data_IF_408720794078
#
_entry.id   IF_408720794078
#
_cell.length_a   1.000
_cell.length_b   1.000
_cell.length_c   1.000
_cell.angle_alpha   90.00
_cell.angle_beta   90.00
_cell.angle_gamma   90.00
#
_symmetry.space_group_name_H-M   'P 1'
#
loop_
_entity.id
_entity.type
_entity.pdbx_description
1 polymer ?
#
# COMPACT_ATOMS: atom_id res chain seq x y z
N UNK A 1 -6.69 -19.46 30.86
CA UNK A 1 -5.70 -17.96 30.50
C UNK A 1 -4.41 -18.15 31.15
N UNK A 2 -3.33 -17.67 30.10
CA UNK A 2 -2.13 -17.72 30.55
C UNK A 2 -1.35 -16.60 31.45
N UNK A 3 -0.91 -17.31 32.37
CA UNK A 3 0.34 -16.49 33.65
C UNK A 3 1.63 -16.60 33.38
N UNK A 4 2.06 -14.98 33.14
CA UNK A 4 3.75 -15.25 32.76
C UNK A 4 4.10 -14.95 34.40
N UNK A 5 5.61 -15.24 34.66
CA UNK A 5 6.03 -14.76 35.90
C UNK A 5 6.92 -13.61 35.69
N UNK A 6 7.44 -12.96 34.73
CA UNK A 6 8.03 -12.07 34.47
C UNK A 6 7.58 -11.10 33.13
N UNK A 7 7.63 -10.35 32.82
CA UNK A 7 7.54 -9.27 31.46
C UNK A 7 8.34 -9.76 30.43
N UNK A 8 7.72 -10.11 28.71
CA UNK A 8 8.65 -11.00 28.05
C UNK A 8 8.37 -9.88 26.61
N UNK A 9 9.75 -9.82 25.80
CA UNK A 9 9.95 -8.69 24.65
C UNK A 9 10.83 -7.69 25.43
N UNK A 10 11.19 -6.83 24.25
CA UNK A 10 11.63 -6.15 24.10
C UNK A 10 11.42 -4.97 24.47
N UNK A 11 11.18 -4.04 25.71
CA UNK A 11 10.90 -2.38 25.40
C UNK A 11 11.18 -2.15 24.30
N UNK A 12 10.43 -0.79 23.78
CA UNK A 12 11.08 0.52 22.73
C UNK A 12 11.83 -0.36 21.64
N UNK A 13 11.60 -1.90 21.80
CA UNK A 13 12.93 -2.32 20.64
C UNK A 13 14.40 -2.19 21.35
N UNK A 14 14.73 -1.50 22.43
CA UNK A 14 16.08 -1.16 23.15
C UNK A 14 16.56 -2.40 24.31
N UNK A 15 15.46 -2.26 25.46
CA UNK A 15 15.33 -2.10 26.51
C UNK A 15 15.12 -3.87 26.91
N UNK A 16 15.81 -4.97 26.86
CA UNK A 16 15.52 -6.26 27.40
C UNK A 16 14.42 -6.60 29.00
N UNK A 17 13.49 -7.15 29.01
CA UNK A 17 13.03 -7.59 30.16
C UNK A 17 13.39 -8.15 30.68
N UNK A 18 12.70 -9.11 31.84
CA UNK A 18 12.64 -10.45 32.77
C UNK A 18 13.20 -11.45 31.86
N UNK A 19 12.40 -11.40 30.64
CA UNK A 19 12.61 -12.81 29.64
C UNK A 19 12.76 -14.18 29.95
N UNK A 20 11.89 -14.72 31.08
CA UNK A 20 12.28 -16.15 31.78
C UNK A 20 11.99 -16.60 30.50
N UNK A 21 12.77 -18.08 30.37
CA UNK A 21 12.64 -19.13 28.91
C UNK A 21 11.15 -19.75 29.10
N UNK A 22 10.33 -19.80 30.25
CA UNK A 22 9.46 -20.43 30.38
C UNK A 22 8.57 -19.50 30.00
N UNK A 23 8.37 -17.84 30.01
CA UNK A 23 7.15 -17.16 30.07
C UNK A 23 7.31 -16.87 28.47
N UNK A 24 8.68 -17.39 27.76
CA UNK A 24 9.19 -17.02 26.48
C UNK A 24 8.30 -17.82 25.84
N UNK A 25 8.30 -19.31 25.99
CA UNK A 25 7.40 -20.19 25.30
C UNK A 25 6.08 -20.28 25.58
N UNK A 26 5.68 -19.69 26.44
CA UNK A 26 4.10 -19.48 26.51
C UNK A 26 3.80 -18.31 25.44
N UNK A 27 3.90 -17.21 25.48
CA UNK A 27 4.05 -16.42 24.60
C UNK A 27 4.40 -17.17 23.42
N UNK A 28 5.33 -17.48 22.90
CA UNK A 28 5.53 -17.94 21.38
C UNK A 28 4.30 -19.42 21.24
N UNK A 29 4.23 -20.06 21.75
CA UNK A 29 2.88 -20.90 21.87
C UNK A 29 1.68 -20.25 21.49
N UNK A 30 1.13 -18.95 22.19
CA UNK A 30 0.40 -17.95 21.90
C UNK A 30 0.30 -17.48 20.89
N UNK A 31 1.47 -16.74 20.15
CA UNK A 31 1.55 -16.42 18.73
C UNK A 31 1.19 -17.27 18.33
N UNK A 32 1.82 -18.35 17.58
CA UNK A 32 1.77 -19.73 17.25
C UNK A 32 0.75 -20.62 17.04
N UNK A 33 -0.46 -20.71 17.89
CA UNK A 33 -1.57 -20.74 17.59
C UNK A 33 -2.72 -19.79 17.21
N UNK A 34 -2.39 -18.80 17.01
CA UNK A 34 -2.95 -17.29 16.31
C UNK A 34 -2.60 -17.99 14.75
N UNK A 35 -3.46 -17.38 13.91
CA UNK A 35 -3.59 -17.23 13.07
C UNK A 35 -3.05 -16.00 12.20
N UNK A 36 -2.31 -15.80 11.14
CA UNK A 36 -1.40 -14.84 10.64
C UNK A 36 -2.56 -13.43 10.47
N UNK A 37 -3.70 -13.55 10.09
CA UNK A 37 -4.56 -12.43 9.58
C UNK A 37 -4.88 -12.05 11.39
N UNK A 38 -4.81 -12.75 12.36
CA UNK A 38 -4.71 -11.78 13.47
C UNK A 38 -3.11 -11.84 14.12
N UNK A 39 -2.10 -11.47 12.91
CA UNK A 39 -1.12 -11.19 13.39
C UNK A 39 -0.27 -12.02 14.56
N UNK A 40 -0.70 -13.30 14.50
CA UNK A 40 -0.49 -14.63 14.95
C UNK A 40 1.09 -15.22 14.12
N UNK A 41 1.23 -16.32 14.13
CA UNK A 41 2.61 -16.91 13.28
C UNK A 41 1.74 -18.23 12.97
N UNK A 42 0.92 -18.62 12.96
CA UNK A 42 0.50 -20.05 12.40
C UNK A 42 0.66 -20.38 11.24
N UNK A 43 1.79 -21.34 10.83
CA UNK A 43 1.82 -22.00 9.37
C UNK A 43 2.53 -20.98 8.57
N UNK A 44 3.08 -19.84 8.80
CA UNK A 44 4.22 -18.88 8.40
C UNK A 44 5.29 -19.25 8.98
N UNK A 45 5.97 -19.80 10.03
CA UNK A 45 6.99 -19.84 10.05
C UNK A 45 7.64 -21.10 11.22
N UNK A 46 8.23 -22.00 11.85
CA UNK A 46 8.62 -22.77 13.02
C UNK A 46 8.67 -21.42 13.80
N UNK A 47 8.31 -21.80 15.22
CA UNK A 47 8.23 -21.38 16.18
C UNK A 47 9.53 -21.04 16.85
N UNK A 48 9.97 -19.36 16.77
CA UNK A 48 11.41 -19.00 16.90
C UNK A 48 11.63 -19.74 18.50
N UNK A 49 13.18 -20.25 18.50
CA UNK A 49 13.38 -20.77 20.02
C UNK A 49 13.01 -19.61 20.79
N UNK A 50 13.33 -20.18 22.21
CA UNK A 50 12.65 -19.03 23.42
C UNK A 50 14.74 -18.81 23.58
N UNK A 51 14.96 -17.82 23.83
CA UNK A 51 15.69 -17.03 23.99
C UNK A 51 16.66 -17.22 25.63
N UNK A 52 17.91 -16.85 25.81
CA UNK A 52 17.97 -17.55 27.22
C UNK A 52 17.31 -16.16 28.68
N UNK A 53 17.63 -16.80 29.97
CA UNK A 53 17.46 -15.39 30.75
C UNK A 53 17.70 -14.16 30.65
N UNK A 54 16.53 -13.23 30.57
CA UNK A 54 16.97 -11.60 30.19
C UNK A 54 17.22 -11.55 28.96
N UNK A 55 17.09 -12.38 28.24
CA UNK A 55 17.46 -12.19 26.54
C UNK A 55 16.11 -12.87 25.66
N UNK A 56 15.18 -11.86 24.97
CA UNK A 56 14.30 -12.19 24.22
C UNK A 56 14.78 -12.98 22.96
N UNK A 57 14.62 -13.51 22.23
CA UNK A 57 14.85 -13.73 20.95
C UNK A 57 14.69 -12.71 20.03
N UNK A 58 15.02 -12.46 19.07
CA UNK A 58 15.04 -11.46 18.04
C UNK A 58 13.64 -11.21 17.10
N UNK A 59 13.48 -12.20 16.69
CA UNK A 59 12.61 -13.26 15.94
C UNK A 59 11.15 -13.12 16.71
N UNK A 60 11.32 -13.36 17.93
CA UNK A 60 10.28 -13.50 18.76
C UNK A 60 9.86 -11.99 19.57
N UNK A 61 10.86 -10.82 19.44
CA UNK A 61 10.71 -9.74 20.06
C UNK A 61 10.01 -9.01 18.73
N UNK A 62 10.41 -9.37 17.16
CA UNK A 62 9.74 -8.85 16.23
C UNK A 62 7.94 -9.09 16.13
N UNK A 63 7.69 -10.54 16.26
CA UNK A 63 6.91 -10.66 16.50
C UNK A 63 5.97 -10.70 17.39
N UNK A 64 6.05 -10.19 18.78
CA UNK A 64 5.66 -9.15 19.74
C UNK A 64 4.88 -7.95 19.08
N UNK A 65 5.84 -7.12 18.65
CA UNK A 65 5.62 -5.73 18.19
C UNK A 65 4.95 -5.90 17.04
N UNK A 66 4.93 -7.26 16.28
CA UNK A 66 3.71 -7.06 15.02
C UNK A 66 2.84 -7.57 15.75
N UNK A 67 2.39 -7.94 16.05
CA UNK A 67 1.03 -8.50 17.06
C UNK A 67 0.61 -6.99 17.75
N UNK A 68 1.27 -6.14 18.47
CA UNK A 68 0.71 -5.02 19.15
C UNK A 68 0.40 -4.27 17.90
N UNK A 69 1.52 -3.96 17.10
CA UNK A 69 0.93 -2.65 15.99
C UNK A 69 -0.14 -2.82 15.14
N UNK A 70 -0.29 -4.71 14.69
CA UNK A 70 -1.84 -4.84 14.30
C UNK A 70 -2.55 -4.58 14.92
N UNK A 71 -2.80 -4.74 16.60
CA UNK A 71 -3.88 -4.60 17.17
C UNK A 71 -3.88 -2.93 17.32
N UNK A 72 -3.08 -2.25 17.27
CA UNK A 72 -3.23 -0.83 18.10
C UNK A 72 -3.80 -0.49 16.58
N UNK A 73 -3.32 -0.45 15.65
CA UNK A 73 -3.70 0.33 13.92
C UNK A 73 -4.79 0.05 14.06
N UNK A 74 -5.95 -0.97 15.15
CA UNK A 74 -7.42 -1.07 15.39
C UNK A 74 -7.90 -1.21 16.15
N UNK A 75 -7.00 -0.19 17.13
CA UNK A 75 -8.10 0.18 18.55
C UNK A 75 -8.39 -0.96 19.14
N UNK A 76 -7.97 -1.84 19.08
CA UNK A 76 -8.04 -3.07 20.11
C UNK A 76 -6.89 -3.11 21.05
N UNK A 77 -5.60 -2.37 20.52
CA UNK A 77 -4.80 -2.10 21.52
C UNK A 77 -4.68 -0.81 21.67
N UNK A 78 -3.75 -0.08 22.88
CA UNK A 78 -3.49 1.39 22.91
C UNK A 78 -1.99 1.57 22.83
N UNK A 79 -1.21 0.65 22.89
CA UNK A 79 0.02 0.27 22.63
C UNK A 79 0.57 -0.45 22.12
N UNK A 80 2.08 -0.20 21.14
CA UNK A 80 2.48 -1.40 21.17
C UNK A 80 3.86 -1.13 21.03
N UNK A 81 5.12 -1.12 22.68
CA UNK A 81 5.88 -0.84 23.43
C UNK A 81 6.96 -2.61 22.96
N UNK A 82 6.52 -3.06 22.04
CA UNK A 82 7.40 -4.80 22.30
C UNK A 82 7.58 -5.50 23.45
N UNK A 83 6.61 -5.43 24.22
CA UNK A 83 6.49 -6.23 25.80
C UNK A 83 5.25 -6.69 25.74
N UNK A 84 5.09 -8.00 26.25
CA UNK A 84 3.98 -8.50 26.81
C UNK A 84 4.06 -8.59 28.26
N UNK A 85 3.13 -7.76 29.32
CA UNK A 85 3.29 -7.91 30.67
C UNK A 85 2.32 -8.30 31.02
N UNK A 86 2.89 -9.04 32.33
CA UNK A 86 2.02 -10.23 33.15
C UNK A 86 0.92 -9.33 33.04
N UNK A 87 -0.85 -10.28 33.24
CA UNK A 87 -2.06 -9.22 33.33
C UNK A 87 -2.33 -8.45 32.25
N UNK A 88 -1.55 -7.59 31.29
CA UNK A 88 -1.53 -6.76 30.63
C UNK A 88 -2.36 -7.41 29.52
N UNK A 89 -2.92 -5.76 28.57
CA UNK A 89 -4.19 -5.96 27.43
C UNK A 89 -3.24 -6.78 26.74
N UNK A 90 -1.91 -6.89 25.98
CA UNK A 90 -1.29 -7.77 24.84
C UNK A 90 -1.52 -9.17 25.48
N UNK A 91 -1.26 -9.65 26.50
CA UNK A 91 -1.27 -10.70 27.40
C UNK A 91 -2.59 -11.53 26.76
N UNK A 92 -4.11 -10.58 27.79
CA UNK A 92 -5.24 -10.73 27.41
C UNK A 92 -6.18 -11.05 25.99
N UNK A 93 -5.60 -10.25 24.82
CA UNK A 93 -5.47 -10.33 23.33
C UNK A 93 -5.21 -11.90 22.92
N UNK A 94 -4.21 -11.72 23.19
CA UNK A 94 -3.70 -12.91 23.54
C UNK A 94 -4.25 -14.64 23.78
N UNK A 95 -4.60 -14.35 24.52
CA UNK A 95 -5.08 -15.36 25.25
C UNK A 95 -6.94 -15.44 24.73
N UNK A 96 -7.59 -14.23 24.57
CA UNK A 96 -8.65 -14.27 23.99
C UNK A 96 -8.98 -15.53 22.35
N UNK A 97 -7.51 -14.64 21.66
CA UNK A 97 -7.69 -15.06 20.27
C UNK A 97 -7.07 -16.53 20.41
N UNK A 98 -6.26 -16.68 21.14
CA UNK A 98 -6.13 -18.56 21.43
C UNK A 98 -6.77 -19.50 22.10
N UNK A 99 -7.67 -18.79 22.62
CA UNK A 99 -8.62 -20.05 23.60
C UNK A 99 -10.38 -19.81 23.06
N UNK A 100 -10.53 -19.00 21.85
CA UNK A 100 -11.35 -19.33 19.98
C UNK A 100 -10.31 -20.56 20.01
N UNK A 101 -11.09 -21.85 20.51
CA UNK A 101 -10.51 -22.75 19.70
C UNK A 101 -11.12 -23.28 18.40
N UNK A 102 -10.37 -24.06 17.64
CA UNK A 102 -10.41 -24.32 16.27
C UNK A 102 -11.90 -24.41 15.65
N UNK A 103 -12.48 -23.38 14.71
CA UNK A 103 -13.38 -23.25 14.55
C UNK A 103 -14.07 -24.44 14.27
N UNK A 104 -15.08 -25.40 14.12
CA UNK A 104 -16.34 -26.36 13.65
C UNK A 104 -15.91 -26.37 12.32
N UNK A 105 -15.53 -27.65 11.91
CA UNK A 105 -14.60 -28.62 10.80
C UNK A 105 -15.47 -27.46 9.75
N UNK A 106 -14.49 -26.63 9.07
CA UNK A 106 -14.80 -25.49 7.98
C UNK A 106 -15.36 -26.67 7.00
N UNK A 107 -16.78 -26.80 6.59
CA UNK A 107 -17.14 -27.37 5.08
C UNK A 107 -15.74 -26.92 4.45
N UNK A 108 -15.62 -27.96 3.64
CA UNK A 108 -13.71 -28.41 3.19
C UNK A 108 -13.45 -27.08 2.65
N UNK A 109 -12.15 -26.90 3.09
CA UNK A 109 -11.84 -25.41 2.94
C UNK A 109 -11.90 -24.94 1.64
N UNK A 110 -12.53 -23.84 1.60
CA UNK A 110 -12.24 -23.58 -0.44
C UNK A 110 -10.94 -23.37 -0.78
N UNK A 111 -10.96 -23.91 -1.63
CA UNK A 111 -9.38 -24.38 -2.27
C UNK A 111 -8.93 -23.03 -2.04
N UNK A 112 -7.67 -22.90 -1.25
CA UNK A 112 -6.82 -21.66 -1.37
C UNK A 112 -7.08 -21.21 -3.02
N UNK A 113 -7.56 -20.38 -3.38
CA UNK A 113 -7.64 -20.88 -4.85
C UNK A 113 -6.23 -20.74 -5.32
N UNK A 114 -6.75 -21.83 -6.44
CA UNK A 114 -5.30 -22.06 -7.25
C UNK A 114 -4.95 -20.96 -7.98
N UNK A 115 -3.89 -20.96 -8.43
CA UNK A 115 -3.57 -19.98 -9.46
C UNK A 115 -5.01 -19.64 -10.60
N UNK A 116 -5.63 -18.56 -10.93
CA UNK A 116 -6.76 -18.85 -12.05
C UNK A 116 -5.87 -18.34 -13.02
N UNK A 117 -5.75 -19.05 -13.96
CA UNK A 117 -5.29 -18.28 -15.64
C UNK A 117 -6.05 -17.83 -16.10
N UNK A 118 -5.43 -16.13 -16.83
CA UNK A 118 -6.04 -15.79 -17.34
C UNK A 118 -5.29 -15.81 -19.01
N UNK A 119 -5.18 -14.60 -19.57
CA UNK A 119 -5.03 -14.68 -21.37
C UNK A 119 -3.07 -14.55 -21.27
N UNK A 120 -2.84 -13.86 -20.21
CA UNK A 120 -1.17 -13.22 -20.46
C UNK A 120 -0.58 -13.37 -18.47
N UNK A 121 -1.05 -13.50 -17.83
CA UNK A 121 -0.96 -14.07 -16.29
C UNK A 121 -2.02 -15.11 -15.33
N UNK A 122 -1.64 -15.41 -14.37
CA UNK A 122 -2.15 -16.18 -13.95
C UNK A 122 -2.56 -15.61 -12.43
N UNK A 123 -3.53 -15.29 -11.50
CA UNK A 123 -3.32 -14.77 -10.17
C UNK A 123 -3.74 -15.77 -9.48
N UNK A 124 -3.46 -15.43 -7.90
CA UNK A 124 -3.82 -15.37 -6.59
C UNK A 124 -4.52 -14.40 -6.13
N UNK A 125 -5.35 -14.59 -5.32
CA UNK A 125 -5.66 -13.34 -4.00
C UNK A 125 -5.31 -13.93 -2.62
N UNK A 126 -4.41 -13.04 -1.50
CA UNK A 126 -3.43 -13.75 -0.66
C UNK A 126 -4.37 -12.89 0.35
N UNK A 127 -5.42 -11.95 0.46
CA UNK A 127 -5.54 -11.43 1.28
C UNK A 127 -7.54 -11.69 1.41
N UNK A 128 -8.14 -11.53 2.63
CA UNK A 128 -9.38 -11.78 2.60
C UNK A 128 -10.15 -10.81 2.06
N UNK A 129 -11.07 -10.90 0.83
CA UNK A 129 -11.99 -10.29 0.51
C UNK A 129 -13.01 -9.79 1.77
N UNK A 130 -12.97 -8.80 2.10
CA UNK A 130 -13.54 -8.14 3.20
C UNK A 130 -13.65 -6.85 2.94
N UNK A 131 -14.62 -5.86 2.53
CA UNK A 131 -14.55 -4.39 2.35
C UNK A 131 -14.60 -3.84 4.00
N UNK A 132 -14.02 -2.37 3.98
CA UNK A 132 -14.15 -1.99 5.44
C UNK A 132 -14.18 -0.58 5.03
N UNK A 133 -14.55 0.32 6.43
CA UNK A 133 -14.80 1.74 5.91
C UNK A 133 -13.37 2.38 6.91
N UNK A 134 -12.72 3.24 6.45
CA UNK A 134 -11.81 3.96 6.75
C UNK A 134 -11.81 5.55 6.72
N UNK A 135 -10.51 5.76 7.52
CA UNK A 135 -10.59 7.08 7.76
C UNK A 135 -9.28 8.03 7.68
N UNK A 136 -8.14 8.45 6.55
CA UNK A 136 -6.96 8.90 7.06
C UNK A 136 -6.80 10.14 6.75
N UNK A 137 -5.78 10.84 6.96
CA UNK A 137 -5.35 12.03 7.05
C UNK A 137 -5.14 12.94 5.44
N UNK A 138 -5.94 13.69 4.52
CA UNK A 138 -5.72 14.00 3.15
C UNK A 138 -5.80 15.29 3.66
N UNK A 139 -5.54 16.28 2.16
CA UNK A 139 -5.52 17.85 2.15
C UNK A 139 -6.85 18.00 1.61
N UNK A 140 -7.31 18.82 2.25
CA UNK A 140 -8.79 19.58 1.60
C UNK A 140 -8.85 20.00 0.45
N UNK A 141 -9.80 19.03 -0.68
CA UNK A 141 -9.25 19.93 -1.96
C UNK A 141 -9.68 21.52 -2.51
N UNK A 142 -10.40 21.85 -1.01
CA UNK A 142 -11.05 23.15 -1.24
C UNK A 142 -9.72 24.21 -1.54
N UNK A 143 -8.92 24.13 -0.17
CA UNK A 143 -7.97 24.46 0.07
C UNK A 143 -6.52 24.59 -0.95
N UNK A 144 -6.81 23.80 -1.99
CA UNK A 144 -5.67 23.61 -2.86
C UNK A 144 -6.07 24.57 -4.20
N UNK A 145 -7.37 24.83 -4.45
CA UNK A 145 -7.93 25.74 -5.38
C UNK A 145 -7.15 27.26 -5.86
N UNK A 146 -6.96 27.87 -4.42
CA UNK A 146 -5.68 29.33 -4.10
C UNK A 146 -4.76 28.80 -5.07
N UNK A 147 -4.06 28.09 -5.50
CA UNK A 147 -2.80 27.30 -5.95
C UNK A 147 -2.83 26.85 -7.25
N UNK A 148 -4.10 26.75 -7.65
CA UNK A 148 -4.10 26.56 -9.16
C UNK A 148 -4.41 27.79 -10.11
N UNK A 149 -4.78 29.15 -9.76
CA UNK A 149 -4.31 30.55 -10.06
C UNK A 149 -3.60 31.30 -9.90
N UNK A 150 -3.06 31.99 -11.01
CA UNK A 150 -1.92 33.42 -10.45
C UNK A 150 -2.74 34.62 -10.54
N UNK A 151 -2.33 35.72 -9.70
CA UNK A 151 -1.89 35.43 -8.52
C UNK A 151 -2.35 34.26 -6.90
N UNK A 152 -1.47 33.56 -6.76
CA UNK A 152 -1.71 32.96 -5.36
C UNK A 152 -2.29 33.71 -3.98
N UNK A 153 -3.00 34.16 -3.60
CA UNK A 153 -3.23 34.74 -2.09
C UNK A 153 -2.44 34.92 -1.20
N UNK A 154 -1.75 35.90 -0.89
CA UNK A 154 -0.86 35.86 0.25
C UNK A 154 -0.69 34.95 0.92
N UNK A 155 -2.25 34.66 1.85
CA UNK A 155 -2.48 33.89 2.86
C UNK A 155 -3.08 32.56 2.82
N UNK A 156 -3.26 32.13 1.65
CA UNK A 156 -3.22 30.86 0.81
C UNK A 156 -2.58 29.87 1.61
N UNK A 157 -2.88 28.87 2.29
CA UNK A 157 -2.50 27.72 3.09
C UNK A 157 -3.62 26.22 2.90
N UNK A 158 -2.76 25.23 2.77
CA UNK A 158 -3.41 24.16 2.78
C UNK A 158 -3.41 23.77 4.13
N UNK A 159 -5.30 23.29 4.41
CA UNK A 159 -5.72 22.77 5.04
C UNK A 159 -5.60 21.01 5.38
N UNK A 160 -5.47 20.47 6.15
CA UNK A 160 -5.61 19.21 6.62
C UNK A 160 -7.04 18.53 7.11
N UNK A 161 -7.55 17.87 6.30
CA UNK A 161 -8.78 16.93 6.48
C UNK A 161 -8.49 15.69 6.80
N UNK A 162 -9.20 14.52 6.54
CA UNK A 162 -9.85 13.50 5.81
C UNK A 162 -9.97 12.73 5.20
N UNK A 163 -9.81 11.50 4.23
CA UNK A 163 -10.12 11.12 3.22
C UNK A 163 -10.74 10.16 3.90
N UNK A 164 -12.44 9.64 3.28
CA UNK A 164 -12.87 8.68 4.05
C UNK A 164 -13.93 7.74 2.86
N UNK A 165 -13.93 6.71 3.40
CA UNK A 165 -14.34 5.62 1.95
C UNK A 165 -14.73 4.44 2.43
N UNK A 166 -15.66 3.45 1.73
CA UNK A 166 -15.50 1.81 1.59
C UNK A 166 -14.69 1.49 0.87
N UNK A 167 -13.61 0.52 0.66
CA UNK A 167 -12.89 0.25 0.05
C UNK A 167 -12.64 -1.57 0.25
N UNK A 168 -12.61 -2.21 -0.70
CA UNK A 168 -12.33 -3.84 -0.82
C UNK A 168 -10.60 -3.77 -1.28
N UNK A 169 -9.59 -4.21 -0.31
CA UNK A 169 -8.44 -4.10 -0.56
C UNK A 169 -8.00 -5.62 -0.91
N UNK A 170 -7.39 -5.87 -2.38
CA UNK A 170 -7.02 -7.02 -2.64
C UNK A 170 -5.18 -6.79 -3.04
N UNK A 171 -4.43 -7.57 -2.93
CA UNK A 171 -3.25 -8.47 -2.79
C UNK A 171 -3.19 -9.38 -4.24
N UNK A 172 -2.64 -9.11 -4.96
CA UNK A 172 -2.39 -10.42 -6.23
C UNK A 172 -1.17 -10.84 -6.16
N UNK A 173 -0.87 -12.41 -5.91
CA UNK A 173 0.50 -12.64 -6.35
C UNK A 173 0.16 -13.31 -7.84
N UNK A 174 0.88 -12.75 -8.61
CA UNK A 174 0.67 -12.77 -10.03
C UNK A 174 1.75 -13.61 -10.47
N UNK A 175 2.02 -14.48 -11.04
CA UNK A 175 2.84 -15.36 -12.13
C UNK A 175 2.72 -14.78 -13.56
N UNK A 176 3.65 -14.84 -14.46
CA UNK A 176 4.02 -13.94 -15.58
C UNK A 176 5.36 -14.46 -16.41
N UNK A 177 5.61 -14.85 -17.58
CA UNK A 177 6.76 -15.02 -17.87
C UNK A 177 7.98 -16.24 -17.21
N UNK A 178 7.44 -16.70 -16.19
CA UNK A 178 8.11 -17.38 -15.23
C UNK A 178 9.01 -16.75 -14.16
N UNK A 179 8.20 -15.25 -13.79
CA UNK A 179 8.67 -14.71 -12.77
C UNK A 179 7.36 -14.61 -11.37
N UNK A 180 7.40 -14.28 -10.68
CA UNK A 180 6.56 -13.60 -9.26
C UNK A 180 6.55 -12.20 -10.00
N UNK A 181 5.42 -11.59 -9.89
CA UNK A 181 4.68 -10.40 -9.78
C UNK A 181 3.83 -9.68 -8.34
N UNK A 182 3.75 -9.04 -7.77
CA UNK A 182 2.86 -8.26 -6.87
C UNK A 182 2.26 -7.38 -7.66
N UNK A 183 0.99 -7.18 -6.95
CA UNK A 183 -0.39 -6.08 -7.49
C UNK A 183 -1.04 -5.92 -6.26
N UNK A 184 -1.14 -4.60 -5.82
CA UNK A 184 -2.15 -3.84 -4.96
C UNK A 184 -3.41 -3.81 -5.50
N UNK A 185 -4.60 -4.13 -5.17
CA UNK A 185 -5.74 -3.50 -5.73
C UNK A 185 -6.18 -2.90 -4.78
N UNK A 186 -7.29 -1.44 -5.30
CA UNK A 186 -8.03 -0.97 -3.88
C UNK A 186 -10.06 -0.22 -4.80
N UNK A 187 -10.59 -1.18 -4.18
CA UNK A 187 -11.94 -1.17 -5.68
C UNK A 187 -12.76 -0.33 -4.46
N UNK A 188 -12.95 1.20 -4.52
CA UNK A 188 -13.94 1.71 -4.10
C UNK A 188 -15.82 1.08 -3.76
N UNK A 189 -16.51 1.02 -2.99
CA UNK A 189 -17.95 0.01 -2.60
C UNK A 189 -18.37 0.83 -3.88
N UNK A 190 -19.48 0.21 -4.23
CA UNK A 190 -20.28 0.53 -5.71
C UNK A 190 -19.52 0.63 -7.03
N UNK A 191 -18.43 0.43 -6.87
CA UNK A 191 -17.55 0.52 -8.71
C UNK A 191 -18.20 -1.07 -8.95
N UNK A 192 -18.55 -0.43 -10.38
CA UNK A 192 -18.86 -1.43 -10.97
C UNK A 192 -18.45 -1.24 -12.77
N UNK A 193 -17.97 -0.68 -13.26
CA UNK A 193 -17.15 0.48 -14.21
C UNK A 193 -15.58 -0.76 -14.20
N UNK A 194 -15.50 -1.63 -14.64
CA UNK A 194 -13.94 -1.80 -15.13
C UNK A 194 -13.40 -1.40 -16.23
N UNK A 195 -13.89 -0.40 -17.21
CA UNK A 195 -13.14 0.08 -18.44
C UNK A 195 -12.37 0.99 -18.14
N UNK A 196 -12.16 1.66 -17.03
CA UNK A 196 -11.18 2.82 -16.43
C UNK A 196 -10.29 2.13 -15.13
N UNK A 197 -9.63 2.40 -15.17
CA UNK A 197 -8.60 2.49 -13.95
C UNK A 197 -7.96 3.37 -13.73
N UNK A 198 -7.29 3.95 -12.22
CA UNK A 198 -6.08 4.05 -12.08
C UNK A 198 -4.98 3.95 -11.54
N UNK A 199 -3.86 3.43 -11.96
CA UNK A 199 -2.47 3.04 -11.68
C UNK A 199 -1.67 4.13 -10.83
N UNK A 200 -1.53 3.86 -9.74
CA UNK A 200 -0.14 4.81 -9.29
C UNK A 200 1.06 3.33 -8.53
N UNK A 201 1.85 4.40 -8.89
CA UNK A 201 3.46 4.22 -9.17
C UNK A 201 4.10 4.75 -7.79
N UNK A 202 4.54 3.68 -6.77
CA UNK A 202 4.97 4.20 -5.46
C UNK A 202 6.41 4.01 -5.38
N UNK A 203 7.16 4.77 -4.52
CA UNK A 203 8.52 5.29 -4.36
C UNK A 203 9.05 3.49 -4.61
N UNK A 204 10.49 3.49 -4.90
CA UNK A 204 11.53 2.29 -3.95
C UNK A 204 11.45 2.07 -2.69
N UNK A 205 11.20 0.96 -2.85
CA UNK A 205 12.06 0.77 -1.30
C UNK A 205 13.39 1.05 -0.88
N UNK A 206 13.47 1.22 -0.09
CA UNK A 206 14.81 2.21 0.82
C UNK A 206 16.32 1.45 -0.37
N UNK A 207 16.47 0.35 -0.61
CA UNK A 207 17.70 0.02 -1.55
C UNK A 207 17.34 -1.16 -2.56
N UNK A 208 17.76 -1.37 -3.13
CA UNK A 208 17.67 -2.51 -4.56
C UNK A 208 18.06 -4.11 -3.73
N UNK A 209 18.61 -3.93 -2.15
CA UNK A 209 18.77 -5.55 -1.80
C UNK A 209 17.51 -5.91 -1.19
N UNK A 210 16.03 -4.80 -1.27
CA UNK A 210 14.81 -5.47 -1.08
C UNK A 210 14.25 -6.26 -1.68
N UNK A 211 14.67 -6.09 -3.04
CA UNK A 211 14.43 -7.24 -4.14
C UNK A 211 14.24 -8.48 -3.76
N UNK A 212 15.32 -8.76 -2.71
CA UNK A 212 15.18 -10.83 -2.69
C UNK A 212 14.38 -11.27 -1.61
N UNK A 213 13.85 -10.50 -0.73
CA UNK A 213 12.42 -10.44 -0.60
C UNK A 213 11.21 -10.54 -1.15
N UNK A 214 11.10 -9.80 -2.47
CA UNK A 214 9.83 -10.04 -2.92
C UNK A 214 9.47 -10.86 -3.73
N UNK A 215 9.71 -12.06 -4.14
CA UNK A 215 9.19 -13.10 -4.75
C UNK A 215 7.58 -13.71 -3.45
N UNK A 216 8.37 -13.37 -2.25
CA UNK A 216 7.11 -13.90 -0.90
C UNK A 216 6.53 -12.71 -0.18
N UNK A 217 7.42 -11.53 -1.09
CA UNK A 217 6.24 -10.24 -0.31
C UNK A 217 7.02 -10.24 0.94
N UNK A 218 8.09 -10.27 1.74
CA UNK A 218 8.39 -10.14 2.82
C UNK A 218 9.57 -9.17 3.20
N UNK A 219 10.06 -8.84 3.94
CA UNK A 219 10.95 -7.63 4.24
C UNK A 219 10.47 -6.52 4.14
N UNK A 220 10.66 -5.38 2.95
CA UNK A 220 10.15 -4.26 3.82
C UNK A 220 8.69 -4.03 2.84
N UNK A 221 8.29 -5.41 1.76
CA UNK A 221 7.18 -5.00 1.01
C UNK A 221 6.38 -4.77 1.49
N UNK A 222 5.63 -5.54 2.39
CA UNK A 222 4.44 -5.14 3.82
C UNK A 222 4.28 -3.99 3.81
N UNK A 223 5.55 -3.03 4.20
CA UNK A 223 4.93 -1.63 4.48
C UNK A 223 5.01 -0.67 3.00
N UNK A 224 4.95 -1.13 1.55
CA UNK A 224 4.93 -0.38 0.28
C UNK A 224 3.11 -0.73 -0.10
N UNK A 225 2.55 -1.47 0.99
CA UNK A 225 1.57 -2.04 0.63
C UNK A 225 0.62 -0.77 1.35
N UNK A 226 0.94 -0.11 2.19
CA UNK A 226 0.29 1.09 2.52
C UNK A 226 -0.41 1.89 1.80
N UNK A 227 0.60 2.09 0.42
CA UNK A 227 -0.05 3.18 -0.71
C UNK A 227 -1.41 2.50 -1.21
N UNK A 228 -1.84 1.19 -1.53
CA UNK A 228 -2.68 -0.17 -1.93
C UNK A 228 -4.63 1.12 -0.60
N UNK A 229 -4.28 0.81 0.53
CA UNK A 229 -4.94 1.50 0.94
C UNK A 229 -5.22 3.04 1.17
N UNK A 230 -4.07 3.82 1.22
CA UNK A 230 -3.49 4.77 1.60
C UNK A 230 -4.27 5.80 0.31
N UNK A 231 -3.83 5.69 -0.85
CA UNK A 231 -4.14 6.35 -2.50
C UNK A 231 -6.01 5.62 -2.83
N UNK A 232 -6.04 4.60 -2.41
CA UNK A 232 -7.15 3.98 -2.59
C UNK A 232 -8.31 4.47 -1.74
N UNK A 233 -8.27 5.20 -0.66
CA UNK A 233 -9.17 6.10 0.61
C UNK A 233 -9.51 7.13 -0.25
N UNK A 234 -8.18 8.17 -0.71
CA UNK A 234 -8.32 9.11 -1.44
C UNK A 234 -8.91 9.06 -2.29
N UNK A 235 -8.83 7.95 -3.19
CA UNK A 235 -9.60 7.94 -4.75
C UNK A 235 -11.16 7.36 -4.49
N UNK A 236 -11.46 6.78 -3.55
CA UNK A 236 -12.89 6.40 -3.02
C UNK A 236 -13.95 7.08 -2.36
N UNK A 237 -13.10 8.73 -1.68
CA UNK A 237 -13.32 9.59 -1.30
C UNK A 237 -13.85 10.91 -2.40
N UNK A 238 -13.89 10.27 -3.65
CA UNK A 238 -13.98 11.41 -5.25
C UNK A 238 -14.70 10.06 -6.40
N UNK A 239 -14.02 9.28 -6.13
CA UNK A 239 -14.54 8.30 -7.32
C UNK A 239 -14.51 7.29 -7.60
N UNK A 240 -15.30 6.58 -7.79
CA UNK A 240 -16.18 4.97 -7.96
C UNK A 240 -15.57 4.35 -9.29
N UNK A 241 -14.02 3.91 -8.56
CA UNK A 241 -12.87 3.44 -10.00
C UNK A 241 -12.09 2.87 -9.05
N UNK A 242 -11.27 1.53 -10.32
CA UNK A 242 -10.61 0.74 -9.48
C UNK A 242 -9.05 1.39 -9.23
N UNK A 243 -8.18 1.38 -8.61
CA UNK A 243 -6.89 1.65 -7.99
C UNK A 243 -6.34 0.09 -7.91
N UNK A 244 -5.39 0.56 -9.00
CA UNK A 244 -3.97 -0.51 -9.19
C UNK A 244 -2.82 -0.07 -8.52
N UNK A 245 -2.11 -0.81 -7.53
CA UNK A 245 -1.07 -0.16 -7.06
C UNK A 245 -0.18 -1.74 -7.64
N UNK A 246 0.60 -1.38 -8.67
CA UNK A 246 2.18 -2.17 -8.91
C UNK A 246 3.12 -2.29 -7.92
N UNK A 247 3.58 -3.81 -7.48
CA UNK A 247 4.74 -3.37 -6.83
C UNK A 247 5.95 -3.29 -7.47
N UNK A 248 6.83 -2.59 -7.78
CA UNK A 248 7.79 -2.21 -8.35
C UNK A 248 9.01 -2.28 -8.00
N UNK A 249 9.69 -3.34 -8.29
CA UNK A 249 10.69 -3.79 -8.06
C UNK A 249 12.37 -2.68 -8.24
N UNK A 250 13.24 -2.55 -7.36
CA UNK A 250 14.23 -1.57 -8.01
C UNK A 250 15.05 -2.67 -9.47
N UNK A 251 14.82 -3.71 -9.62
CA UNK A 251 15.26 -4.54 -10.84
C UNK A 251 13.97 -4.06 -12.02
N UNK A 252 12.89 -3.92 -11.75
CA UNK A 252 11.85 -3.79 -13.33
C UNK A 252 12.20 -2.33 -14.09
N UNK A 253 13.33 -1.66 -13.11
CA UNK A 253 13.53 -0.35 -14.18
C UNK A 253 14.40 -0.47 -15.19
N UNK A 254 15.09 -2.12 -15.23
CA UNK A 254 15.60 -2.78 -16.36
C UNK A 254 14.54 -2.58 -17.92
N UNK A 255 13.12 -2.37 -17.56
CA UNK A 255 12.34 -2.64 -18.18
C UNK A 255 12.22 -4.64 -19.34
N UNK A 256 12.75 -5.59 -18.36
CA UNK A 256 12.45 -6.79 -18.74
C UNK A 256 11.22 -7.48 -18.44
N UNK A 257 10.75 -8.64 -19.41
CA UNK A 257 9.32 -9.39 -19.39
C UNK A 257 9.48 -10.02 -17.65
N UNK A 258 11.05 -10.38 -17.14
CA UNK A 258 10.67 -10.96 -15.63
C UNK A 258 10.84 -10.20 -14.87
N UNK A 259 11.61 -8.86 -14.94
CA UNK A 259 11.42 -7.70 -13.84
C UNK A 259 10.49 -6.77 -13.75
N UNK A 260 9.67 -6.02 -14.84
CA UNK A 260 8.98 -5.34 -15.21
C UNK A 260 7.35 -6.16 -15.49
N UNK A 261 6.16 -6.16 -15.12
CA UNK A 261 4.90 -6.40 -15.53
C UNK A 261 4.18 -6.64 -16.63
N UNK A 262 4.67 -5.30 -16.94
CA UNK A 262 4.47 -4.68 -17.96
C UNK A 262 5.07 -4.50 -19.30
N UNK A 263 6.38 -4.60 -18.91
CA UNK A 263 7.15 -4.82 -20.60
C UNK A 263 7.12 -5.96 -21.42
N UNK A 264 5.95 -6.58 -21.18
CA UNK A 264 5.76 -7.48 -22.64
C UNK A 264 3.95 -7.19 -22.35
N UNK A 265 3.34 -7.42 -23.46
CA UNK A 265 2.14 -7.58 -23.59
C UNK A 265 1.36 -6.47 -22.69
N UNK A 266 1.72 -5.21 -22.02
CA UNK A 266 1.03 -4.37 -21.48
C UNK A 266 -0.51 -4.44 -21.49
N UNK A 267 -0.97 -3.96 -22.47
CA UNK A 267 -2.37 -3.69 -22.38
C UNK A 267 -3.22 -4.95 -21.95
N UNK A 268 -2.83 -6.15 -22.33
CA UNK A 268 -3.31 -7.39 -22.18
C UNK A 268 -3.02 -7.38 -20.66
N UNK A 269 -1.63 -7.48 -19.75
CA UNK A 269 -1.59 -7.58 -18.67
C UNK A 269 -2.08 -6.72 -17.75
N UNK A 270 -2.94 -5.25 -18.16
CA UNK A 270 -3.52 -4.26 -17.56
C UNK A 270 -5.19 -5.26 -17.31
N UNK A 271 -5.66 -5.48 -18.65
CA UNK A 271 -6.87 -5.87 -19.03
C UNK A 271 -6.98 -7.28 -17.75
N UNK A 272 -5.86 -8.33 -18.21
CA UNK A 272 -6.09 -9.36 -17.27
C UNK A 272 -6.14 -9.10 -15.44
N UNK A 273 -5.26 -7.91 -15.27
CA UNK A 273 -5.50 -7.33 -13.59
C UNK A 273 -6.84 -6.72 -13.42
N UNK A 274 -7.44 -6.13 -14.31
CA UNK A 274 -8.83 -6.05 -14.31
C UNK A 274 -9.87 -7.10 -13.84
N UNK A 275 -9.80 -7.99 -14.94
CA UNK A 275 -10.43 -9.22 -14.97
C UNK A 275 -9.90 -10.00 -13.59
N UNK A 276 -8.75 -10.10 -13.05
CA UNK A 276 -8.73 -10.60 -11.57
C UNK A 276 -9.39 -10.00 -10.30
N UNK A 277 -9.61 -8.58 -10.44
CA UNK A 277 -10.11 -7.30 -10.00
C UNK A 277 -11.69 -8.14 -9.89
N UNK A 278 -12.47 -8.00 -10.96
CA UNK A 278 -13.81 -8.51 -11.34
C UNK A 278 -13.78 -9.80 -10.32
N UNK A 279 -13.45 -10.80 -11.21
CA UNK A 279 -13.55 -12.35 -10.48
C UNK A 279 -13.59 -12.82 -8.58
N UNK A 280 -12.18 -11.73 -8.44
CA UNK A 280 -12.23 -11.59 -6.75
C UNK A 280 -13.46 -10.98 -6.08
N UNK A 281 -14.42 -9.62 -6.80
CA UNK A 281 -15.11 -9.29 -6.14
C UNK A 281 -16.26 -10.17 -6.46
N UNK A 282 -16.91 -11.32 -6.93
CA UNK A 282 -17.14 -12.31 -7.78
C UNK A 282 -18.82 -11.57 -8.35
N UNK A 283 -18.13 -10.88 -9.34
CA UNK A 283 -18.87 -10.50 -10.47
C UNK A 283 -18.76 -11.25 -11.34
N UNK A 284 -19.59 -11.68 -12.13
CA UNK A 284 -19.94 -12.77 -13.22
C UNK A 284 -20.35 -11.76 -14.50
N UNK A 285 -20.70 -10.59 -14.68
CA UNK A 285 -20.75 -9.95 -15.88
C UNK A 285 -19.64 -9.83 -16.59
N UNK A 286 -19.36 -10.16 -18.12
CA UNK A 286 -17.92 -10.34 -18.90
C UNK A 286 -18.09 -9.00 -19.14
N UNK A 287 -16.60 -8.53 -18.41
CA UNK A 287 -16.21 -6.87 -18.89
C UNK A 287 -15.92 -7.12 -20.46
N UNK A 288 -15.85 -5.59 -20.79
CA UNK A 288 -15.44 -5.04 -22.25
C UNK A 288 -13.78 -4.70 -21.70
N UNK A 289 -12.96 -4.35 -22.86
CA UNK A 289 -11.31 -4.15 -22.57
C UNK A 289 -11.30 -2.94 -22.22
N UNK A 290 -9.87 -2.45 -21.40
CA UNK A 290 -9.87 -1.83 -20.70
C UNK A 290 -9.80 -0.17 -22.19
N UNK A 291 -10.02 1.15 -21.38
CA UNK A 291 -10.68 1.72 -21.89
C UNK A 291 -10.13 3.35 -22.34
N UNK A 292 -9.47 3.72 -21.01
CA UNK A 292 -9.10 4.82 -19.95
C UNK A 292 -8.25 4.62 -18.85
N UNK A 293 -7.19 4.78 -18.50
CA UNK A 293 -6.03 4.70 -17.81
C UNK A 293 -5.56 6.26 -17.58
N UNK A 294 -5.86 6.37 -16.09
CA UNK A 294 -5.13 7.53 -15.16
C UNK A 294 -3.59 7.14 -15.06
N UNK A 295 -2.82 7.79 -14.86
CA UNK A 295 -1.48 6.96 -14.08
C UNK A 295 -1.04 8.13 -13.01
N UNK A 296 -0.36 7.59 -12.80
CA UNK A 296 0.48 8.66 -11.11
C UNK A 296 1.38 8.14 -10.31
N UNK A 297 2.39 8.79 -9.86
CA UNK A 297 3.43 8.22 -9.74
C UNK A 297 4.13 9.02 -8.04
N UNK A 298 4.83 8.86 -7.51
CA UNK A 298 5.04 9.71 -6.22
C UNK A 298 6.63 9.30 -6.12
N UNK A 299 7.55 10.55 -6.21
CA UNK A 299 8.95 10.24 -5.89
C UNK A 299 9.64 9.68 -6.69
N UNK A 300 10.14 8.77 -6.17
CA UNK A 300 11.35 7.61 -7.45
C UNK A 300 10.15 6.72 -8.18
N UNK A 301 8.79 6.43 -7.73
CA UNK A 301 8.34 6.08 -8.02
C UNK A 301 7.67 6.68 -10.31
N UNK A 302 8.10 7.97 -10.33
CA UNK A 302 8.35 8.07 -11.59
C UNK A 302 9.32 7.23 -12.68
N UNK A 303 10.32 6.57 -12.05
CA UNK A 303 11.02 6.00 -12.65
C UNK A 303 9.72 4.85 -13.37
N UNK A 304 9.37 4.26 -12.08
CA UNK A 304 8.39 2.87 -12.75
C UNK A 304 7.49 3.58 -13.96
N UNK A 305 6.49 4.76 -13.66
CA UNK A 305 5.79 5.30 -14.51
C UNK A 305 6.14 5.33 -15.94
N UNK A 306 7.70 6.12 -15.72
CA UNK A 306 8.23 5.82 -16.81
C UNK A 306 7.92 4.58 -18.12
N UNK A 307 8.57 3.55 -17.07
CA UNK A 307 8.75 2.33 -17.96
C UNK A 307 6.87 1.63 -18.27
N UNK A 308 6.19 1.99 -17.48
CA UNK A 308 4.83 1.56 -17.86
C UNK A 308 4.24 2.57 -19.25
N UNK A 309 4.66 3.91 -19.42
CA UNK A 309 4.09 4.73 -20.45
C UNK A 309 5.22 4.30 -21.62
N UNK A 310 6.42 3.74 -21.77
CA UNK A 310 7.11 3.64 -22.34
C UNK A 310 6.38 2.07 -23.64
N UNK A 311 5.70 1.33 -22.43
CA UNK A 311 5.43 0.06 -22.71
C UNK A 311 4.32 0.45 -23.19
N UNK A 312 2.78 1.39 -22.04
CA UNK A 312 1.56 1.38 -22.75
C UNK A 312 1.37 2.79 -23.60
N UNK A 313 2.05 3.66 -23.89
CA UNK A 313 2.29 5.09 -24.23
C UNK A 313 1.59 5.12 -25.09
N UNK A 314 2.17 4.24 -26.62
CA UNK A 314 1.59 4.03 -27.86
C UNK A 314 0.10 3.76 -27.80
N UNK A 315 -0.35 3.17 -26.80
CA UNK A 315 -1.72 2.55 -27.19
C UNK A 315 -3.08 3.26 -26.83
N UNK A 316 -2.73 4.81 -26.94
CA UNK A 316 -4.33 5.75 -26.23
C UNK A 316 -4.92 5.56 -25.25
N UNK A 317 -4.51 4.53 -24.22
CA UNK A 317 -5.24 3.98 -22.93
C UNK A 317 -5.11 5.29 -22.50
N UNK A 318 -4.03 5.79 -21.71
CA UNK A 318 -2.88 6.62 -20.86
C UNK A 318 -3.95 8.25 -21.09
N UNK A 319 -4.75 8.26 -20.55
CA UNK A 319 -5.44 9.87 -20.86
C UNK A 319 -4.67 10.99 -19.69
N UNK A 320 -4.15 10.61 -18.28
CA UNK A 320 -3.89 11.43 -17.73
C UNK A 320 -2.54 10.63 -16.70
N UNK A 321 -1.77 11.92 -16.67
CA UNK A 321 -0.03 11.38 -15.46
C UNK A 321 -0.14 12.32 -15.00
N UNK A 322 -0.09 11.70 -13.44
CA UNK A 322 -0.41 12.59 -12.43
C UNK A 322 1.35 12.41 -11.04
N UNK A 323 2.19 13.31 -11.66
CA UNK A 323 3.37 13.64 -10.69
C UNK A 323 3.67 13.85 -9.51
N UNK A 324 3.58 13.63 -8.18
CA UNK A 324 3.61 13.82 -7.29
C UNK A 324 5.27 14.04 -6.97
N UNK A 325 5.99 15.25 -6.71
CA UNK A 325 6.98 15.74 -6.25
C UNK A 325 8.22 15.22 -6.84
N UNK A 326 8.50 14.39 -8.11
CA UNK A 326 9.49 13.57 -8.66
C UNK A 326 10.43 14.99 -9.05
N UNK A 327 10.18 15.87 -9.13
CA UNK A 327 10.75 17.47 -9.48
C UNK A 327 11.41 17.88 -8.42
N UNK A 328 11.60 17.02 -7.84
CA UNK A 328 12.89 17.17 -6.22
C UNK A 328 14.05 16.62 -6.38
N UNK A 329 13.70 15.06 -7.57
CA UNK A 329 14.95 13.96 -7.72
C UNK A 329 16.12 14.71 -7.91
N UNK A 330 17.30 14.49 -8.13
CA UNK A 330 18.77 15.06 -8.43
C UNK A 330 18.66 14.42 -9.79
N UNK A 331 18.79 13.40 -9.94
CA UNK A 331 19.35 12.70 -11.07
C UNK A 331 18.90 11.96 -12.01
N UNK A 332 17.69 11.75 -12.30
CA UNK A 332 16.99 11.62 -13.08
C UNK A 332 15.10 11.55 -13.17
N UNK A 333 14.32 11.73 -14.02
CA UNK A 333 13.34 11.39 -14.23
C UNK A 333 12.08 12.73 -13.40
N UNK A 334 13.21 13.80 -13.53
CA UNK A 334 12.18 14.78 -13.06
C UNK A 334 10.57 15.38 -13.20
N UNK A 335 10.37 14.49 -14.19
CA UNK A 335 8.73 15.08 -15.07
C UNK A 335 8.23 13.42 -15.46
N UNK A 336 7.07 13.20 -15.45
CA UNK A 336 6.09 12.16 -16.37
C UNK A 336 6.97 12.63 -17.88
N UNK A 337 6.71 11.47 -18.67
CA UNK A 337 7.13 10.78 -20.22
C UNK A 337 6.25 12.14 -20.71
N UNK A 338 6.17 12.83 -21.64
CA UNK A 338 4.84 13.25 -22.64
C UNK A 338 4.19 12.08 -23.59
N UNK A 339 3.25 12.24 -23.05
CA UNK A 339 1.99 11.42 -24.35
C UNK A 339 1.21 11.74 -24.97
N UNK A 340 1.35 11.47 -26.11
CA UNK A 340 0.13 11.76 -26.94
C UNK A 340 -1.57 11.90 -26.52
N UNK A 341 -2.14 12.92 -26.87
CA UNK A 341 -3.65 13.34 -25.57
C UNK A 341 -3.81 12.62 -24.22
N UNK A 342 -2.62 12.26 -23.86
CA UNK A 342 -2.77 12.20 -22.27
C UNK A 342 -2.14 13.65 -21.71
N UNK A 343 -3.43 13.99 -20.38
CA UNK A 343 -3.20 15.32 -19.41
C UNK A 343 -2.16 14.93 -18.91
N UNK A 344 -1.09 16.11 -18.48
CA UNK A 344 -0.44 16.11 -17.10
C UNK A 344 -0.29 17.25 -16.32
N UNK A 345 -0.03 16.33 -14.55
CA UNK A 345 0.11 17.40 -13.88
C UNK A 345 1.46 16.75 -12.81
N UNK A 346 1.78 17.93 -12.69
CA UNK A 346 3.28 17.87 -11.67
C UNK A 346 3.00 18.36 -10.44
N UNK A 347 2.45 18.56 -9.03
CA UNK A 347 2.44 18.39 -7.93
C UNK A 347 3.22 18.76 -7.18
N UNK A 348 3.99 19.50 -6.85
CA UNK A 348 5.64 19.79 -6.00
C UNK A 348 5.79 20.98 -5.62
N UNK A 349 6.70 21.04 -4.90
CA UNK A 349 7.53 22.29 -4.00
C UNK A 349 8.23 22.94 -4.40
N UNK A 350 8.54 22.47 -5.55
CA UNK A 350 9.47 22.88 -6.69
C UNK A 350 8.83 23.74 -7.81
N UNK A 351 9.78 25.10 -8.12
CA UNK A 351 8.70 25.99 -8.84
C UNK A 351 9.07 25.64 -10.35
N UNK A 352 8.14 26.16 -10.86
CA UNK A 352 7.80 25.77 -12.45
C UNK A 352 9.16 26.25 -13.27
N UNK A 353 9.57 25.67 -14.57
CA UNK A 353 10.54 26.08 -15.11
C UNK A 353 9.69 27.35 -15.74
N UNK A 354 11.04 28.08 -16.36
CA UNK A 354 10.40 29.44 -16.67
C UNK A 354 9.75 29.29 -17.77
N UNK A 355 8.66 29.71 -18.36
CA UNK A 355 7.49 29.23 -19.07
C UNK A 355 6.48 28.22 -19.04
N UNK A 356 6.67 26.91 -18.26
CA UNK A 356 6.17 25.79 -18.35
C UNK A 356 5.24 25.92 -16.96
N UNK A 357 3.59 26.47 -16.87
CA UNK A 357 3.08 26.66 -16.06
C UNK A 357 1.47 25.56 -16.10
N UNK A 358 1.40 25.17 -17.17
CA UNK A 358 0.27 24.21 -17.20
C UNK A 358 0.45 22.76 -17.51
N UNK A 359 -0.02 22.61 -16.14
CA UNK A 359 0.14 21.36 -15.48
C UNK A 359 1.11 21.17 -14.90
N UNK A 360 1.27 22.17 -14.20
CA UNK A 360 2.57 22.36 -12.75
C UNK A 360 1.50 23.29 -12.11
N UNK A 361 1.21 22.28 -10.53
CA UNK A 361 0.69 22.38 -9.18
C UNK A 361 1.74 22.97 -8.24
N UNK A 362 2.16 24.15 -8.04
CA UNK A 362 3.26 24.63 -7.23
C UNK A 362 2.71 24.86 -5.96
N UNK A 363 3.31 24.28 -4.93
CA UNK A 363 2.97 23.89 -3.12
C UNK A 363 4.24 24.17 -2.78
N UNK A 364 4.76 25.71 -2.10
CA UNK A 364 5.85 25.79 -1.56
C UNK A 364 5.51 25.59 0.08
N UNK A 365 6.86 24.80 0.88
CA UNK A 365 6.64 24.72 2.37
C UNK A 365 5.79 25.92 3.27
N UNK A 366 5.93 26.70 2.64
CA UNK A 366 4.90 27.67 3.22
C UNK A 366 3.45 27.39 3.40
N UNK A 367 3.31 26.73 2.13
CA UNK A 367 1.84 26.37 2.16
C UNK A 367 0.89 25.24 2.58
N UNK A 368 2.44 24.65 3.42
CA UNK A 368 1.74 23.51 4.47
C UNK A 368 1.68 23.90 6.15
N UNK A 369 2.03 25.04 6.37
CA UNK A 369 1.94 25.45 7.37
C UNK A 369 1.27 25.19 8.37
N UNK A 370 -0.35 25.00 8.27
CA UNK A 370 -1.08 24.51 8.79
C UNK A 370 -1.55 22.79 8.57
N UNK A 371 -0.67 22.17 7.97
CA UNK A 371 -0.70 20.16 7.88
C UNK A 371 0.42 20.25 8.83
N UNK A 372 0.00 19.41 9.56
CA UNK A 372 0.59 18.42 11.22
C UNK A 372 0.49 16.87 11.01
N UNK A 373 -0.01 16.33 10.18
CA UNK A 373 0.36 15.38 9.49
C UNK A 373 2.34 15.11 8.71
N UNK A 374 2.97 14.57 9.04
CA UNK A 374 4.51 14.36 8.40
C UNK A 374 4.64 16.30 8.70
N UNK A 375 4.53 17.03 9.67
CA UNK A 375 5.66 18.19 9.56
C UNK A 375 7.10 18.44 9.40
N UNK A 376 6.69 18.90 8.43
CA UNK A 376 8.11 19.63 8.14
C UNK A 376 8.88 19.17 6.95
N UNK A 377 8.41 17.42 6.43
CA UNK A 377 8.32 17.27 5.46
C UNK A 377 7.44 17.04 3.99
N UNK A 378 7.54 18.15 3.43
CA UNK A 378 6.68 18.68 2.26
C UNK A 378 7.05 17.29 1.53
N UNK A 379 7.72 16.72 1.09
CA UNK A 379 7.39 15.84 0.21
C UNK A 379 7.08 14.50 0.22
N UNK A 380 6.96 14.24 1.41
CA UNK A 380 5.81 13.14 1.84
C UNK A 380 4.35 13.82 2.17
N UNK A 381 4.42 15.30 2.58
CA UNK A 381 3.14 15.52 2.57
C UNK A 381 2.48 15.72 1.17
N UNK A 382 3.07 16.06 0.26
CA UNK A 382 3.12 16.07 -1.38
C UNK A 382 2.21 14.72 -1.65
N UNK A 383 3.11 13.73 -1.70
CA UNK A 383 3.34 11.90 -2.21
C UNK A 383 1.93 11.64 -1.40
N UNK A 384 1.56 11.87 -0.25
CA UNK A 384 0.76 11.09 0.72
C UNK A 384 -0.77 11.25 0.80
N UNK A 385 -0.90 12.98 0.82
CA UNK A 385 -2.26 13.40 1.31
C UNK A 385 -2.74 14.77 -0.04
N UNK A 386 -2.32 14.61 -1.07
CA UNK A 386 -2.82 15.19 -2.59
C UNK A 386 -3.63 14.17 -3.62
N UNK A 387 -3.72 13.34 -3.17
CA UNK A 387 -3.96 11.94 -4.21
C UNK A 387 -5.74 12.69 -3.93
N UNK A 388 -6.08 12.67 -2.89
CA UNK A 388 -7.92 13.11 -2.87
C UNK A 388 -7.80 14.47 -3.75
N UNK A 389 -7.27 15.63 -3.78
CA UNK A 389 -7.71 16.88 -4.79
C UNK A 389 -7.46 16.56 -5.77
N UNK A 390 -5.91 16.00 -6.48
CA UNK A 390 -5.62 15.43 -7.28
C UNK A 390 -6.72 14.27 -8.48
N UNK A 391 -7.72 13.42 -7.55
CA UNK A 391 -8.90 12.48 -7.90
C UNK A 391 -9.99 13.74 -8.60
N UNK A 392 -9.86 14.77 -7.60
CA UNK A 392 -11.25 15.61 -7.84
C UNK A 392 -11.11 16.23 -9.18
N UNK A 393 -9.49 16.83 -9.25
CA UNK A 393 -9.18 17.30 -10.95
C UNK A 393 -9.07 16.23 -12.20
N UNK A 394 -8.99 14.73 -11.84
CA UNK A 394 -8.77 14.13 -12.68
C UNK A 394 -9.67 14.05 -13.80
N UNK A 395 -9.26 13.85 -14.91
CA UNK A 395 -9.67 14.28 -16.51
C UNK A 395 -10.37 12.41 -16.92
N UNK A 396 -10.09 11.47 -15.66
CA UNK A 396 -11.23 10.22 -16.09
C UNK A 396 -11.94 10.42 -15.32
N UNK A 397 -13.43 9.99 -15.98
CA UNK A 397 -14.42 10.48 -15.28
C UNK A 397 -14.74 9.76 -13.97
#
# INVERSE_FOLDING_TARGET
MTILSGPVGVRDGVTQVANAPVDQQKIIRLLWGIDPGNAGMKGVSPPPPAGAFKRCNTTLAAAILAFQTFWVERGELNLADGVVDPGGRSLRKLDALAAAGPPAPTPPKPDQPGFIDLKVLRFQQTLPTVPGSFSIPAIVPSSVMPFLFAPVAREAALVEGSAEGTISEFLFKIEKNGAIFWVGACIPAGTIDFSRAYIYFHPDTISASDDAGYPTFTGRWPTVKRYVAGQGLQMAAMKTMPLIVPFMTNASRSNQPRTNLFADRGVETLDDILAAIQITLGQTTPRGSVQQVGTSSFSSGVNHLARFAEMLGGSGLIREQIDFDSAFMRNAHKLAPSLPGAVNWMVTQSPPPWGKRIGWLYLPQSAFRNVHTMRGDTHSQIGTMMFQTMMMLSVIP
#
